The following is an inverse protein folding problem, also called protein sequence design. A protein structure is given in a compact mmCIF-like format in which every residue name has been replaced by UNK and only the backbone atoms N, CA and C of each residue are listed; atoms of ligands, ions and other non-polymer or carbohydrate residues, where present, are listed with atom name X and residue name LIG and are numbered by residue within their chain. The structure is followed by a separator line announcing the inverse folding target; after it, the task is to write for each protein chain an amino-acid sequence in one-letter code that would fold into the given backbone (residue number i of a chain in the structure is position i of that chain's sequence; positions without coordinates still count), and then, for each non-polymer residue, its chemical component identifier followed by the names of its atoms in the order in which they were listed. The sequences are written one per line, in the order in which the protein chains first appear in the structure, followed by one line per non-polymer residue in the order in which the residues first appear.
data_IF_293811243177
#
_entry.id   IF_293811243177
#
_cell.length_a   1.000
_cell.length_b   1.000
_cell.length_c   1.000
_cell.angle_alpha   90.00
_cell.angle_beta   90.00
_cell.angle_gamma   90.00
#
_symmetry.space_group_name_H-M   'P 1'
#
loop_
_entity.id
_entity.type
_entity.pdbx_description
1 polymer ?
#
# COMPACT_ATOMS: atom_id res chain seq x y z
N UNK A 1 11.88 -2.38 8.75
CA UNK A 1 12.58 -3.59 8.74
C UNK A 1 12.46 -4.32 10.01
N UNK A 2 12.60 -4.25 10.59
CA UNK A 2 12.29 -5.40 11.95
C UNK A 2 11.25 -5.81 12.39
N UNK A 3 10.33 -4.52 12.36
CA UNK A 3 8.29 -4.71 12.34
C UNK A 3 7.76 -5.92 11.48
N UNK A 4 8.39 -5.31 10.13
CA UNK A 4 8.11 -6.44 9.36
C UNK A 4 8.43 -8.04 9.20
N UNK A 5 9.92 -7.62 9.25
CA UNK A 5 10.15 -9.62 10.09
C UNK A 5 9.61 -9.83 11.51
N UNK A 6 9.53 -9.50 12.19
CA UNK A 6 8.91 -10.12 13.41
C UNK A 6 7.23 -10.48 12.89
N UNK A 7 6.38 -9.43 12.05
CA UNK A 7 5.21 -10.10 11.29
C UNK A 7 5.30 -10.93 10.37
N UNK A 8 6.33 -10.92 9.49
CA UNK A 8 5.90 -11.82 8.31
C UNK A 8 7.21 -12.96 8.16
N UNK A 9 8.25 -13.03 8.49
CA UNK A 9 9.03 -13.96 8.25
C UNK A 9 8.74 -15.33 8.02
N UNK A 10 7.89 -15.70 9.44
CA UNK A 10 7.34 -17.06 9.37
C UNK A 10 6.54 -17.19 8.19
N UNK A 11 5.71 -16.50 8.00
CA UNK A 11 4.52 -16.04 7.12
C UNK A 11 5.39 -16.63 5.21
N UNK A 12 6.45 -15.88 5.35
CA UNK A 12 7.01 -16.26 4.05
C UNK A 12 8.42 -17.17 3.94
N UNK A 13 8.67 -17.63 5.01
CA UNK A 13 9.16 -19.17 4.95
C UNK A 13 8.40 -20.05 4.54
N UNK A 14 7.06 -19.91 4.85
CA UNK A 14 6.48 -21.38 4.32
C UNK A 14 5.60 -21.10 3.05
N UNK A 15 5.90 -20.05 1.80
CA UNK A 15 5.68 -19.73 1.12
C UNK A 15 6.67 -19.58 0.04
N UNK A 16 7.17 -18.28 -0.34
CA UNK A 16 8.51 -18.06 -1.37
C UNK A 16 9.22 -17.53 -0.72
N UNK A 17 9.70 -18.03 0.67
CA UNK A 17 10.66 -17.69 1.63
C UNK A 17 11.01 -16.20 2.08
N UNK A 18 11.71 -16.02 2.86
CA UNK A 18 12.29 -15.10 2.87
C UNK A 18 14.14 -14.66 2.92
N UNK A 19 14.15 -13.38 3.01
CA UNK A 19 15.81 -12.82 2.66
C UNK A 19 15.65 -11.55 3.50
N UNK A 20 16.59 -11.25 4.33
CA UNK A 20 16.63 -9.96 4.91
C UNK A 20 17.75 -9.52 4.13
N UNK A 21 18.44 -9.66 2.74
CA UNK A 21 19.10 -8.52 1.65
C UNK A 21 17.39 -8.22 0.92
N UNK A 22 17.29 -9.11 0.27
CA UNK A 22 15.68 -8.25 -0.71
C UNK A 22 14.66 -7.54 0.06
N UNK A 23 14.23 -7.83 1.35
CA UNK A 23 13.32 -6.92 1.90
C UNK A 23 14.13 -5.81 2.28
N UNK A 24 15.47 -5.62 2.73
CA UNK A 24 16.12 -4.38 3.11
C UNK A 24 15.91 -3.47 1.34
N UNK A 25 16.28 -4.05 0.83
CA UNK A 25 16.15 -3.18 -0.45
C UNK A 25 14.65 -2.81 -1.16
N UNK A 26 13.70 -3.74 -0.93
CA UNK A 26 12.26 -3.20 -1.35
C UNK A 26 11.88 -2.23 -0.36
N UNK A 27 12.10 -2.13 0.51
CA UNK A 27 11.93 -1.01 1.83
C UNK A 27 12.68 0.28 1.40
N UNK A 28 14.00 0.03 0.88
CA UNK A 28 14.76 1.22 0.26
C UNK A 28 14.80 1.74 -1.10
N UNK A 29 13.74 1.14 -1.60
CA UNK A 29 13.76 1.26 -3.29
C UNK A 29 13.52 2.97 -3.27
N UNK A 30 13.26 3.54 -4.48
CA UNK A 30 13.98 4.76 -4.69
C UNK A 30 12.28 5.57 -4.59
N UNK A 31 11.17 4.65 -5.00
CA UNK A 31 10.04 5.22 -5.19
C UNK A 31 9.19 4.42 -4.04
N UNK A 32 9.93 4.32 -3.28
CA UNK A 32 9.11 3.90 -1.60
C UNK A 32 8.85 5.03 -1.16
N UNK A 33 7.27 5.36 -0.26
CA UNK A 33 6.40 5.79 0.33
C UNK A 33 6.20 5.36 1.47
N UNK A 34 6.26 6.45 2.37
CA UNK A 34 6.12 5.68 3.97
C UNK A 34 5.06 6.67 4.52
N UNK A 35 4.18 5.82 5.36
CA UNK A 35 3.57 6.63 6.42
C UNK A 35 3.66 6.41 7.44
N UNK A 36 4.15 6.60 8.27
CA UNK A 36 4.59 5.92 9.84
C UNK A 36 3.13 6.69 11.09
N UNK A 37 2.68 5.70 11.54
CA UNK A 37 2.37 6.32 12.81
C UNK A 37 2.85 6.19 13.91
N UNK A 38 2.66 7.12 14.84
CA UNK A 38 3.49 7.58 16.36
C UNK A 38 2.17 7.61 17.65
N UNK A 39 2.99 6.80 18.76
CA UNK A 39 2.25 7.24 19.78
C UNK A 39 2.44 8.22 20.10
N UNK A 40 1.25 9.14 20.22
CA UNK A 40 0.59 10.83 20.52
C UNK A 40 2.06 11.46 21.67
N UNK A 41 2.59 11.93 22.63
CA UNK A 41 3.61 12.10 23.13
C UNK A 41 4.87 11.76 23.47
N UNK A 42 5.72 12.44 22.42
CA UNK A 42 7.44 12.83 22.78
C UNK A 42 7.77 11.45 22.74
N UNK A 43 8.09 10.12 23.30
CA UNK A 43 8.72 9.20 23.80
C UNK A 43 8.57 7.55 22.98
N UNK A 44 7.08 7.15 22.94
CA UNK A 44 6.70 5.56 22.72
C UNK A 44 7.41 5.08 21.10
N UNK A 45 7.96 5.99 20.49
CA UNK A 45 8.21 4.68 18.95
C UNK A 45 7.01 5.11 18.07
N UNK A 46 7.33 4.47 16.78
CA UNK A 46 6.04 3.97 16.10
C UNK A 46 5.27 2.71 16.41
N UNK A 47 4.25 3.29 16.13
CA UNK A 47 3.10 2.19 16.59
C UNK A 47 2.77 1.18 14.96
N UNK A 48 3.32 1.25 14.28
CA UNK A 48 3.22 0.90 12.61
C UNK A 48 3.66 1.53 11.43
N UNK A 49 3.52 1.25 10.18
CA UNK A 49 3.61 1.96 9.43
C UNK A 49 2.71 1.07 7.74
N UNK A 50 2.93 1.97 6.88
CA UNK A 50 2.36 1.81 5.65
C UNK A 50 3.39 2.06 4.74
N UNK A 51 4.04 1.05 3.45
CA UNK A 51 4.69 1.18 2.61
C UNK A 51 3.91 1.02 1.36
N UNK A 52 3.63 1.75 0.35
CA UNK A 52 3.48 1.91 -0.80
C UNK A 52 4.08 2.63 -1.52
N UNK A 53 3.76 2.52 -3.30
CA UNK A 53 4.71 2.94 -4.25
C UNK A 53 3.57 3.29 -5.16
N UNK A 54 3.55 4.20 -6.14
CA UNK A 54 2.71 4.51 -7.49
C UNK A 54 3.44 3.70 -8.57
N UNK A 55 2.65 2.89 -9.34
CA UNK A 55 3.17 1.97 -10.37
C UNK A 55 2.17 2.00 -11.45
N UNK A 56 2.27 1.53 -12.46
CA UNK A 56 1.44 1.65 -13.60
C UNK A 56 1.00 0.00 -13.93
N UNK A 57 -0.22 -0.39 -13.43
CA UNK A 57 -0.32 -2.09 -13.90
C UNK A 57 -0.21 -2.34 -15.30
N UNK A 58 0.71 -3.80 -14.95
CA UNK A 58 0.98 -4.09 -16.50
C UNK A 58 0.00 -4.58 -17.02
N UNK A 59 -1.17 -5.55 -16.49
CA UNK A 59 -2.25 -5.97 -17.60
C UNK A 59 -3.50 -4.88 -18.20
N UNK A 60 -2.98 -3.69 -17.65
CA UNK A 60 -3.79 -2.62 -18.46
C UNK A 60 -3.13 -1.58 -18.42
N UNK A 61 -2.08 -0.98 -17.77
CA UNK A 61 -1.15 -0.01 -18.32
C UNK A 61 -1.88 1.05 -17.40
N UNK A 62 -2.80 0.64 -16.11
CA UNK A 62 -3.35 1.70 -15.38
C UNK A 62 -2.65 2.49 -14.01
N UNK A 63 -2.83 3.83 -13.67
CA UNK A 63 -1.68 4.24 -12.67
C UNK A 63 -2.54 3.62 -11.17
N UNK A 64 -1.85 2.94 -10.47
CA UNK A 64 -2.53 2.26 -9.20
C UNK A 64 -1.39 3.23 -7.73
N UNK A 65 -1.93 3.07 -6.61
CA UNK A 65 -1.28 2.97 -5.20
C UNK A 65 -1.12 1.31 -4.81
N UNK A 66 0.11 1.17 -5.25
CA UNK A 66 0.57 -0.43 -4.51
C UNK A 66 0.87 -0.41 -3.06
N UNK A 67 0.25 -0.89 -2.70
CA UNK A 67 0.92 -1.11 -0.49
C UNK A 67 1.55 -2.44 -0.81
N UNK A 68 2.87 -2.68 -0.60
CA UNK A 68 3.93 -3.23 -0.62
C UNK A 68 3.97 -4.11 0.86
N UNK A 69 3.55 -3.32 1.89
CA UNK A 69 3.79 -3.73 3.53
C UNK A 69 2.93 -2.79 4.44
N UNK A 70 1.80 -2.98 5.13
CA UNK A 70 1.11 -2.45 6.29
C UNK A 70 1.79 -3.43 7.54
N UNK A 71 2.31 -2.78 8.49
CA UNK A 71 2.76 -3.66 9.57
C UNK A 71 2.19 -2.76 10.88
N UNK A 72 2.05 -3.21 12.23
CA UNK A 72 1.14 -2.75 12.95
C UNK A 72 1.94 -3.52 13.94
N UNK A 73 2.71 -2.62 15.38
CA UNK A 73 2.87 -3.40 16.50
C UNK A 73 1.85 -4.01 17.08
N UNK A 74 2.37 -5.26 17.94
CA UNK A 74 1.11 -6.18 18.26
C UNK A 74 0.04 -5.26 19.49
N UNK A 75 0.82 -4.00 20.42
CA UNK A 75 -0.01 -3.81 21.20
C UNK A 75 -0.25 -2.39 20.73
N UNK A 76 -0.37 -2.38 19.81
CA UNK A 76 -1.32 -1.26 19.16
C UNK A 76 -2.57 -2.01 17.86
N UNK A 77 -2.51 -3.31 17.97
CA UNK A 77 -3.60 -3.67 16.87
C UNK A 77 -4.96 -3.68 17.95
N UNK A 78 -5.92 -3.79 17.06
CA UNK A 78 -7.19 -3.19 17.28
C UNK A 78 -7.77 -2.12 17.19
N UNK A 79 -6.52 -1.19 17.64
CA UNK A 79 -6.54 0.43 17.81
C UNK A 79 -7.35 1.23 16.96
N UNK A 80 -7.47 0.55 15.70
CA UNK A 80 -7.39 1.40 14.59
C UNK A 80 -6.55 1.85 13.48
N UNK A 81 -4.96 1.75 13.98
CA UNK A 81 -4.04 2.06 13.24
C UNK A 81 -3.70 1.66 12.04
N UNK A 82 -3.94 0.38 11.33
CA UNK A 82 -4.18 -0.22 10.07
C UNK A 82 -4.80 0.81 9.40
N UNK A 83 -6.19 0.72 10.02
CA UNK A 83 -7.29 1.46 9.14
C UNK A 83 -7.31 2.96 8.88
N UNK A 84 -6.49 3.57 9.83
CA UNK A 84 -5.90 5.00 9.87
C UNK A 84 -4.98 5.04 8.51
N UNK A 85 -3.96 4.09 8.39
CA UNK A 85 -2.78 3.95 7.60
C UNK A 85 -3.40 3.83 6.22
N UNK A 86 -4.04 3.02 6.52
CA UNK A 86 -5.15 2.56 4.92
C UNK A 86 -5.41 3.98 4.36
N UNK A 87 -6.58 4.59 5.15
CA UNK A 87 -7.25 5.26 4.92
C UNK A 87 -6.71 6.94 4.37
N UNK A 88 -5.62 6.99 4.50
CA UNK A 88 -4.49 8.20 4.35
C UNK A 88 -3.92 7.39 2.86
N UNK A 89 -3.08 6.54 2.58
CA UNK A 89 -3.03 5.97 1.02
C UNK A 89 -4.05 6.09 0.27
N UNK A 90 -5.51 5.64 0.56
CA UNK A 90 -6.77 5.69 -0.32
C UNK A 90 -6.74 7.19 -0.89
N UNK A 91 -6.58 8.15 0.30
CA UNK A 91 -7.05 9.44 0.20
C UNK A 91 -5.69 10.34 -0.82
N UNK A 92 -4.58 10.02 -0.80
CA UNK A 92 -3.18 10.14 -0.84
C UNK A 92 -3.96 9.59 -2.97
N UNK A 93 -3.94 8.44 -3.32
CA UNK A 93 -4.22 7.50 -4.12
C UNK A 93 -5.55 8.91 -5.68
N UNK A 94 -6.85 8.79 -4.53
CA UNK A 94 -7.83 10.38 -4.91
C UNK A 94 -6.57 11.51 -5.42
N UNK A 95 -6.22 11.92 -4.24
CA UNK A 95 -5.50 13.16 -4.84
C UNK A 95 -4.47 12.82 -5.91
N UNK A 96 -3.98 12.14 -6.31
CA UNK A 96 -2.93 11.89 -7.10
C UNK A 96 -3.56 11.15 -8.25
N UNK A 97 -4.62 11.22 -8.59
CA UNK A 97 -5.29 10.04 -9.08
C UNK A 97 -5.23 9.23 -10.31
N UNK A 98 -4.74 8.56 -8.70
CA UNK A 98 -4.48 7.14 -8.88
C UNK A 98 -5.79 6.16 -9.21
N UNK A 99 -6.04 5.10 -10.51
CA UNK A 99 -7.71 4.46 -10.66
C UNK A 99 -7.84 3.71 -9.45
N UNK A 100 -6.80 3.33 -8.41
CA UNK A 100 -7.34 1.98 -7.82
C UNK A 100 -6.19 2.09 -6.51
N UNK A 101 -6.01 1.83 -5.45
CA UNK A 101 -5.22 0.97 -4.44
C UNK A 101 -5.48 -0.39 -4.52
N UNK A 102 -4.17 -1.08 -4.80
CA UNK A 102 -3.93 -2.50 -4.93
C UNK A 102 -2.66 -2.93 -3.83
N UNK A 103 -2.89 -4.20 -3.42
CA UNK A 103 -2.33 -4.85 -2.70
C UNK A 103 -2.25 -7.02 -2.96
N UNK A 104 -0.64 -7.02 -2.59
CA UNK A 104 -0.78 -8.49 -2.06
C UNK A 104 -1.09 -9.15 -0.85
N UNK A 105 -1.82 -10.12 -0.44
CA UNK A 105 -2.04 -11.06 0.91
C UNK A 105 -1.99 -12.27 0.80
N UNK A 106 -1.28 -12.84 1.97
CA UNK A 106 -0.97 -14.18 1.59
C UNK A 106 -2.18 -15.02 1.67
N UNK A 107 -2.33 -16.47 0.99
CA UNK A 107 -3.78 -16.73 1.77
C UNK A 107 -3.98 -17.34 2.68
N UNK A 108 -2.42 -17.22 3.24
CA UNK A 108 -2.72 -18.07 4.92
C UNK A 108 -2.56 -17.10 5.73
N UNK A 109 -2.67 -15.64 5.42
CA UNK A 109 -3.23 -14.80 5.97
C UNK A 109 -4.36 -14.43 6.08
N UNK A 110 -5.09 -14.97 6.76
CA UNK A 110 -6.78 -14.67 7.21
C UNK A 110 -7.10 -13.35 7.77
N UNK A 111 -6.21 -13.51 8.94
CA UNK A 111 -6.30 -12.01 9.53
C UNK A 111 -6.45 -10.84 8.90
N UNK A 112 -5.44 -10.56 8.02
CA UNK A 112 -4.88 -9.79 6.90
C UNK A 112 -6.02 -9.54 5.76
N UNK A 113 -6.57 -10.84 5.14
CA UNK A 113 -7.82 -10.97 4.50
C UNK A 113 -8.77 -10.36 5.01
N UNK A 114 -9.63 -10.67 6.06
CA UNK A 114 -10.42 -10.28 6.90
C UNK A 114 -10.60 -8.77 6.58
N UNK A 115 -9.50 -7.98 7.62
CA UNK A 115 -9.64 -6.82 7.48
C UNK A 115 -9.23 -6.08 6.52
N UNK A 116 -8.84 -6.42 4.87
CA UNK A 116 -8.69 -5.66 3.99
C UNK A 116 -10.12 -5.35 3.26
N UNK A 117 -10.89 -6.81 3.47
CA UNK A 117 -12.14 -7.12 3.45
C UNK A 117 -12.99 -6.11 3.82
N UNK A 118 -12.61 -5.95 5.10
CA UNK A 118 -13.95 -4.76 6.35
C UNK A 118 -13.58 -3.61 5.26
N UNK A 119 -12.48 -2.86 4.66
CA UNK A 119 -11.60 -1.85 3.93
C UNK A 119 -12.73 -1.63 2.81
N UNK A 120 -13.28 -2.60 2.02
CA UNK A 120 -13.83 -2.60 0.92
C UNK A 120 -13.16 -3.55 -0.35
N UNK A 121 -11.77 -3.50 0.21
CA UNK A 121 -11.30 -4.18 -0.82
C UNK A 121 -11.70 -5.82 -1.41
N UNK A 122 -11.44 -6.25 -2.59
CA UNK A 122 -11.99 -7.35 -3.19
C UNK A 122 -10.83 -7.73 -4.11
N UNK A 123 -11.37 -9.41 -4.43
CA UNK A 123 -9.96 -9.94 -5.15
C UNK A 123 -10.14 -9.25 -6.29
N UNK A 124 -8.91 -8.61 -6.85
CA UNK A 124 -8.78 -8.58 -8.07
C UNK A 124 -8.27 -9.73 -9.54
N UNK A 125 -9.29 -9.05 -10.55
CA UNK A 125 -9.11 -10.34 -11.41
C UNK A 125 -7.65 -10.93 -12.37
N UNK A 126 -6.41 -9.83 -11.89
CA UNK A 126 -5.61 -10.38 -12.33
C UNK A 126 -4.94 -11.62 -10.88
N UNK A 127 -5.45 -11.94 -10.20
CA UNK A 127 -4.91 -12.74 -9.04
C UNK A 127 -4.93 -14.03 -9.76
N UNK A 128 -3.51 -14.83 -9.64
CA UNK A 128 -3.68 -16.42 -10.44
C UNK A 128 -4.26 -17.21 -9.99
N UNK A 129 -4.63 -17.75 -11.14
CA UNK A 129 -5.53 -19.48 -10.68
C UNK A 129 -5.20 -20.55 -10.51
N UNK A 130 -3.75 -20.30 -10.49
CA UNK A 130 -3.50 -21.68 -10.24
C UNK A 130 -3.05 -21.92 -8.70
N UNK A 131 -3.63 -23.08 -8.34
CA UNK A 131 -3.92 -23.78 -6.83
C UNK A 131 -2.59 -23.88 -6.44
N UNK A 132 -1.39 -24.00 -7.08
CA UNK A 132 0.00 -23.73 -6.44
C UNK A 132 0.04 -21.76 -5.81
N UNK A 133 -0.86 -21.25 -6.30
CA UNK A 133 -0.19 -19.81 -5.53
C UNK A 133 -0.58 -19.29 -3.95
N UNK A 134 0.31 -19.16 -3.56
CA UNK A 134 0.57 -18.89 -2.22
C UNK A 134 -0.56 -17.35 -1.73
N UNK A 135 -1.03 -16.17 -2.91
CA UNK A 135 -1.42 -15.26 -2.07
C UNK A 135 -2.53 -14.58 -3.41
N UNK A 136 -3.13 -14.05 -3.02
CA UNK A 136 -4.37 -12.85 -3.64
C UNK A 136 -4.17 -11.36 -4.13
N UNK A 137 -4.42 -10.59 -4.95
CA UNK A 137 -4.51 -9.41 -5.01
C UNK A 137 -5.87 -8.91 -4.90
N UNK A 138 -5.52 -8.25 -3.76
CA UNK A 138 -6.67 -6.89 -3.77
C UNK A 138 -6.88 -5.93 -4.53
N UNK A 139 -8.22 -5.27 -4.81
CA UNK A 139 -8.12 -3.94 -5.25
C UNK A 139 -9.30 -3.16 -4.60
N UNK A 140 -9.23 -1.87 -4.54
CA UNK A 140 -9.80 -0.89 -4.06
C UNK A 140 -10.42 -0.09 -5.11
N UNK A 141 -10.94 0.35 -5.98
CA UNK A 141 -11.19 1.83 -6.60
C UNK A 141 -10.61 2.82 -5.96
N UNK A 142 -10.36 4.21 -6.38
CA UNK A 142 -9.83 4.92 -5.85
C UNK A 142 -11.45 5.70 -5.79
N UNK A 143 -11.63 6.43 -4.86
CA UNK A 143 -13.60 7.06 -5.39
C UNK A 143 -12.95 8.23 -6.10
N UNK A 144 -13.91 8.69 -7.04
CA UNK A 144 -13.79 9.71 -7.98
C UNK A 144 -13.96 11.22 -7.04
N UNK A 145 -12.99 12.15 -7.45
CA UNK A 145 -12.61 13.31 -6.12
C UNK A 145 -14.05 13.71 -6.62
N UNK A 146 -14.90 14.22 -5.37
CA UNK A 146 -16.69 15.01 -5.41
C UNK A 146 -15.56 16.32 -5.71
N UNK A 147 -15.81 16.85 -6.72
CA UNK A 147 -15.83 18.31 -6.90
C UNK A 147 -14.66 19.31 -6.57
N UNK A 148 -13.42 19.09 -7.37
CA UNK A 148 -12.66 19.95 -7.93
C UNK A 148 -13.02 20.55 -9.05
N UNK A 149 -13.62 21.62 -9.61
CA UNK A 149 -13.72 21.88 -10.72
C UNK A 149 -12.28 21.89 -11.87
N UNK A 150 -11.87 22.25 -12.54
CA UNK A 150 -10.40 21.55 -13.06
C UNK A 150 -10.34 23.09 -13.59
N UNK A 151 -8.84 22.79 -12.94
CA UNK A 151 -7.92 24.68 -13.35
C UNK A 151 -6.96 24.25 -14.42
N UNK A 152 -7.38 25.01 -15.62
CA UNK A 152 -6.84 24.54 -16.34
C UNK A 152 -5.68 24.33 -16.19
N UNK A 153 -4.35 23.97 -17.10
CA UNK A 153 -3.05 24.03 -17.08
C UNK A 153 -2.62 25.50 -17.31
N UNK A 154 -1.73 26.08 -16.38
CA UNK A 154 -1.08 27.16 -17.06
C UNK A 154 -0.56 27.13 -18.49
N UNK A 155 -0.60 27.56 -19.50
CA UNK A 155 -0.02 28.15 -20.71
C UNK A 155 1.47 28.61 -19.84
N UNK A 156 2.63 28.12 -20.47
CA UNK A 156 4.09 28.56 -19.91
C UNK A 156 3.93 29.15 -21.23
N UNK A 157 4.10 30.92 -21.24
CA UNK A 157 3.91 31.85 -22.46
C UNK A 157 5.71 31.45 -22.18
N UNK A 158 6.34 31.75 -23.60
CA UNK A 158 7.29 31.01 -24.26
C UNK A 158 8.19 32.91 -24.13
N UNK A 159 9.18 32.89 -23.22
CA UNK A 159 10.10 34.10 -23.74
C UNK A 159 10.68 33.98 -24.92
N UNK A 160 10.79 34.83 -25.90
CA UNK A 160 11.49 34.72 -26.89
C UNK A 160 12.29 35.73 -26.62
N UNK A 161 13.61 35.54 -26.82
CA UNK A 161 14.90 36.59 -26.80
C UNK A 161 15.26 36.34 -27.79
N UNK A 162 15.69 37.89 -28.41
CA UNK A 162 16.25 38.24 -29.36
C UNK A 162 18.08 37.77 -29.23
#
# INVERSE_FOLDING_TARGET
FDLTKRNMEAMYERTWGWSNPEKRRELAHSDARFIVAFRGDDDDGPMGFVHFRFEVEDSDGTPVAYVYELQVEDDARGRGVGRALMARVESIAENTRMARTMLTVLKTNAAAARFYERLGYVEDRDTPRDEACHYVILTKPAEAGRGGEGVPPRRSSGVVNP
#
